data_IF_774085034414
#
_entry.id   IF_774085034414
#
_cell.length_a   1.000
_cell.length_b   1.000
_cell.length_c   1.000
_cell.angle_alpha   90.00
_cell.angle_beta   90.00
_cell.angle_gamma   90.00
#
_symmetry.space_group_name_H-M   'P 1'
#
loop_
_entity.id
_entity.type
_entity.pdbx_description
1 polymer ?
#
# COMPACT_ATOMS: atom_id res chain seq x y z
N UNK A 1 2.59 3.14 1.24
CA UNK A 1 3.78 2.00 2.29
C UNK A 1 3.24 1.04 1.21
N UNK A 2 2.16 0.55 0.61
CA UNK A 2 2.63 -0.40 -0.66
C UNK A 2 3.67 -0.06 -1.43
N UNK A 3 3.54 1.36 -2.27
CA UNK A 3 4.46 1.97 -2.87
C UNK A 3 6.00 1.82 -2.68
N UNK A 4 6.19 1.81 -1.52
CA UNK A 4 7.61 1.73 -0.74
C UNK A 4 7.90 0.36 -0.85
N UNK A 5 6.67 -0.14 -0.64
CA UNK A 5 7.56 -2.23 -0.96
C UNK A 5 7.49 -2.55 -2.17
N UNK A 6 6.68 -2.14 -2.91
CA UNK A 6 7.04 -2.64 -4.79
C UNK A 6 8.04 -2.09 -5.15
N UNK A 7 8.19 -0.70 -4.91
CA UNK A 7 8.94 0.25 -6.02
C UNK A 7 8.06 0.33 -7.48
N UNK A 8 6.10 0.57 -6.82
CA UNK A 8 5.87 0.89 -8.39
C UNK A 8 4.43 1.19 -7.59
N UNK A 9 3.57 1.97 -8.77
CA UNK A 9 2.28 2.91 -8.50
C UNK A 9 1.27 1.94 -8.37
N UNK A 10 0.51 1.54 -7.42
CA UNK A 10 -0.60 1.00 -6.96
C UNK A 10 -1.34 1.12 -8.17
N UNK A 11 -1.90 -0.39 -8.93
CA UNK A 11 -2.97 -0.68 -9.56
C UNK A 11 -2.02 -0.17 -11.08
N UNK A 12 -1.10 -0.26 -11.33
CA UNK A 12 -0.22 0.74 -12.71
C UNK A 12 -1.26 0.68 -14.03
N UNK A 13 -1.47 -1.09 -14.09
CA UNK A 13 -1.78 -2.33 -14.80
C UNK A 13 -3.73 -1.51 -14.83
N UNK A 14 -4.40 -0.43 -14.27
CA UNK A 14 -5.27 -0.63 -14.45
C UNK A 14 -5.86 1.24 -14.99
N UNK A 15 -6.55 1.42 -15.64
CA UNK A 15 -7.09 2.72 -15.45
C UNK A 15 -7.83 3.49 -14.64
N UNK A 16 -7.35 4.65 -13.88
CA UNK A 16 -7.48 5.32 -12.84
C UNK A 16 -8.85 6.16 -13.10
N UNK A 17 -10.14 4.98 -13.28
CA UNK A 17 -10.95 5.28 -13.56
C UNK A 17 -12.19 5.44 -12.60
N UNK A 18 -13.75 5.30 -12.59
CA UNK A 18 -15.17 5.02 -11.90
C UNK A 18 -14.97 3.32 -11.52
N UNK A 19 -14.32 2.57 -12.43
CA UNK A 19 -14.11 1.05 -12.38
C UNK A 19 -13.56 0.49 -11.68
N UNK A 20 -12.18 1.01 -11.76
CA UNK A 20 -11.28 1.10 -10.55
C UNK A 20 -11.98 1.34 -9.32
N UNK A 21 -12.41 2.76 -8.87
CA UNK A 21 -12.97 3.11 -7.79
C UNK A 21 -14.27 2.07 -7.00
N UNK A 22 -14.77 1.48 -7.89
CA UNK A 22 -15.59 0.34 -7.85
C UNK A 22 -15.20 -1.03 -7.63
N UNK A 23 -14.17 -1.21 -7.80
CA UNK A 23 -13.08 -2.28 -7.95
C UNK A 23 -12.78 -2.16 -6.26
N UNK A 24 -12.28 -1.32 -5.72
CA UNK A 24 -11.50 -1.06 -4.87
C UNK A 24 -12.96 -1.09 -2.97
N UNK A 25 -13.67 -0.66 -4.34
CA UNK A 25 -14.82 -0.45 -2.70
C UNK A 25 -15.35 -1.78 -2.85
N UNK A 26 -15.13 -2.92 -3.98
CA UNK A 26 -15.70 -4.63 -3.55
C UNK A 26 -14.54 -4.77 -3.21
N UNK A 27 -13.31 -4.61 -2.71
CA UNK A 27 -12.14 -5.24 -1.96
C UNK A 27 -10.87 -5.78 -2.53
N UNK A 28 -11.02 -5.09 -4.35
CA UNK A 28 -9.40 -4.93 -4.44
C UNK A 28 -8.57 -4.50 -3.60
N UNK A 29 -7.45 -4.50 -3.96
CA UNK A 29 -6.20 -4.18 -2.77
C UNK A 29 -5.00 -5.04 -3.85
N UNK A 30 -3.77 -3.46 -3.63
CA UNK A 30 -2.78 -4.48 -4.33
C UNK A 30 -1.99 -5.68 -3.86
N UNK A 31 -1.75 -6.73 -4.45
CA UNK A 31 -0.91 -7.88 -4.35
C UNK A 31 0.28 -7.43 -3.18
N UNK A 32 0.11 -7.90 -2.36
CA UNK A 32 1.34 -8.03 -1.16
C UNK A 32 2.70 -8.29 -2.19
N UNK A 33 3.80 -7.85 -1.89
CA UNK A 33 5.12 -8.26 -2.86
C UNK A 33 5.39 -8.97 -2.01
N UNK A 34 6.52 -10.36 -2.33
CA UNK A 34 7.25 -11.36 -2.27
C UNK A 34 8.25 -10.72 -0.97
N UNK A 35 8.99 -11.03 -0.18
CA UNK A 35 9.74 -10.51 0.95
C UNK A 35 9.81 -9.21 1.66
N UNK A 36 8.17 -8.61 1.63
CA UNK A 36 7.32 -7.74 2.41
C UNK A 36 7.69 -8.12 4.03
N UNK A 37 7.98 -7.12 4.48
CA UNK A 37 8.09 -7.90 5.85
C UNK A 37 7.10 -8.09 6.32
N UNK A 38 6.90 -9.37 7.53
CA UNK A 38 5.49 -9.76 7.90
C UNK A 38 4.92 -8.34 9.08
N UNK A 39 5.92 -7.75 9.72
CA UNK A 39 5.15 -6.66 10.62
C UNK A 39 4.11 -5.48 9.93
N UNK A 40 5.17 -5.08 8.57
CA UNK A 40 4.99 -4.33 7.95
C UNK A 40 4.04 -4.85 6.78
N UNK A 41 3.44 -5.36 6.35
CA UNK A 41 2.55 -5.90 5.57
C UNK A 41 1.02 -6.27 6.40
N UNK A 42 1.41 -6.33 7.77
CA UNK A 42 0.11 -6.75 8.67
C UNK A 42 -0.49 -5.21 9.20
N UNK A 43 0.56 -4.22 9.24
CA UNK A 43 0.24 -2.77 9.36
C UNK A 43 -0.50 -2.17 8.15
N UNK A 44 0.32 -2.51 6.61
CA UNK A 44 -0.48 -2.06 5.73
C UNK A 44 -1.95 -2.59 5.53
N UNK A 45 -1.88 -3.90 5.70
CA UNK A 45 -3.65 -4.47 5.46
C UNK A 45 -4.14 -3.84 6.51
N UNK A 46 -4.10 -3.78 7.86
CA UNK A 46 -4.79 -2.82 8.41
C UNK A 46 -5.26 -1.31 8.37
N UNK A 47 -4.18 -0.48 7.51
CA UNK A 47 -4.35 0.97 6.97
C UNK A 47 -5.55 1.12 6.10
N UNK A 48 -6.02 -0.37 5.15
CA UNK A 48 -6.67 -0.29 4.15
C UNK A 48 -7.59 -0.96 4.59
N UNK A 49 -8.39 -1.10 5.32
CA UNK A 49 -9.58 -2.22 6.16
C UNK A 49 -10.86 -1.35 5.71
N UNK A 50 -11.56 -1.66 5.31
CA UNK A 50 -12.99 -1.33 5.04
C UNK A 50 -13.69 -0.95 5.73
N UNK A 51 -13.59 -1.27 7.47
CA UNK A 51 -13.85 -0.52 8.61
C UNK A 51 -13.08 0.40 8.81
N UNK A 52 -13.35 1.98 8.86
CA UNK A 52 -13.16 3.02 9.65
C UNK A 52 -11.99 2.90 10.89
N UNK A 53 -12.72 2.46 11.21
CA UNK A 53 -12.97 2.16 12.94
C UNK A 53 -11.47 1.25 13.08
N UNK A 54 -11.41 0.21 12.38
CA UNK A 54 -9.99 -0.52 12.49
C UNK A 54 -9.24 -0.08 11.96
N UNK A 55 -9.12 0.56 11.21
CA UNK A 55 -8.10 1.43 10.87
C UNK A 55 -7.08 1.97 12.38
N UNK A 56 -5.62 2.17 11.96
CA UNK A 56 -4.85 2.71 12.87
C UNK A 56 -4.94 3.94 12.75
N UNK A 57 -4.98 4.59 13.87
CA UNK A 57 -4.70 6.31 14.30
C UNK A 57 -3.23 6.40 14.06
N UNK A 58 -2.74 7.82 13.72
CA UNK A 58 -1.62 8.12 13.48
C UNK A 58 -0.41 8.06 14.61
N UNK A 59 -1.20 8.07 15.63
CA UNK A 59 -0.03 7.90 16.16
C UNK A 59 0.04 6.32 17.04
N UNK A 60 -1.19 4.90 16.63
CA UNK A 60 -0.69 3.73 16.68
C UNK A 60 0.32 3.26 15.39
N UNK A 61 -0.38 4.09 14.66
CA UNK A 61 0.73 4.03 13.48
C UNK A 61 1.88 4.46 13.28
N UNK A 62 2.70 5.35 13.88
CA UNK A 62 3.98 5.81 13.68
C UNK A 62 4.57 4.52 14.97
N UNK A 63 4.17 4.23 16.17
CA UNK A 63 4.37 3.42 17.07
C UNK A 63 5.00 2.06 16.58
N UNK A 64 3.93 1.93 15.37
CA UNK A 64 3.59 0.68 14.89
C UNK A 64 5.33 0.35 14.00
N UNK A 65 5.25 1.47 13.20
CA UNK A 65 6.35 2.14 12.13
C UNK A 65 8.08 2.26 12.76
N UNK A 66 7.82 2.74 13.85
CA UNK A 66 9.35 2.92 14.56
C UNK A 66 9.34 1.61 15.28
N UNK A 67 8.73 0.70 15.91
CA UNK A 67 9.04 -1.00 16.08
C UNK A 67 9.88 -1.59 15.23
N UNK A 68 8.87 -1.14 14.08
CA UNK A 68 9.64 -2.35 12.65
C UNK A 68 10.60 -1.97 12.63
N UNK A 69 11.23 -0.33 12.33
CA UNK A 69 12.14 0.30 12.37
C UNK A 69 13.32 -0.11 12.74
N UNK A 70 13.13 -0.36 14.66
CA UNK A 70 14.07 -1.02 15.36
C UNK A 70 14.50 -2.28 14.96
N UNK A 71 13.31 -3.04 15.03
CA UNK A 71 13.49 -4.90 14.67
C UNK A 71 14.56 -5.03 13.42
N UNK A 72 14.38 -3.94 12.92
CA UNK A 72 15.36 -4.10 11.48
C UNK A 72 16.70 -3.52 11.57
N UNK A 73 16.77 -2.84 12.21
CA UNK A 73 17.90 -2.30 12.62
C UNK A 73 19.20 -3.00 13.43
N UNK A 74 18.13 -3.81 14.31
CA UNK A 74 18.89 -4.69 15.56
C UNK A 74 19.27 -5.93 14.93
N UNK A 75 18.77 -6.74 13.69
CA UNK A 75 18.93 -7.41 12.77
C UNK A 75 20.37 -8.05 12.28
N UNK A 76 21.09 -6.57 12.41
CA UNK A 76 22.21 -6.38 11.67
C UNK A 76 23.20 -7.70 11.05
N UNK A 77 22.29 -8.33 9.76
CA UNK A 77 23.82 -8.83 8.96
C UNK A 77 23.64 -7.68 7.98
N UNK A 78 25.57 -7.39 7.61
CA UNK A 78 25.86 -5.94 6.92
C UNK A 78 25.91 -5.57 5.34
N UNK A 79 24.77 -6.78 5.10
CA UNK A 79 24.47 -7.35 3.34
C UNK A 79 23.98 -6.10 3.05
N UNK A 80 22.50 -5.94 3.83
CA UNK A 80 21.40 -5.29 3.13
C UNK A 80 21.50 -3.68 3.45
N UNK A 81 22.56 -3.54 3.90
CA UNK A 81 23.14 -1.61 3.87
C UNK A 81 23.40 -1.28 1.90
N UNK A 82 23.75 -2.24 1.47
CA UNK A 82 24.45 -1.44 0.09
C UNK A 82 23.72 -2.04 -0.48
N UNK A 83 22.58 -2.49 -0.98
CA UNK A 83 21.57 -2.76 -1.65
C UNK A 83 20.32 -1.75 -1.69
N UNK A 84 20.30 -0.99 -0.60
CA UNK A 84 19.70 0.21 -0.29
C UNK A 84 19.92 1.31 -0.75
N UNK A 85 21.04 1.31 -0.93
CA UNK A 85 21.77 2.75 -1.33
C UNK A 85 22.13 2.70 -3.09
N UNK A 86 22.27 1.26 -3.89
CA UNK A 86 21.68 1.26 -5.26
C UNK A 86 20.93 1.46 -5.65
N UNK A 87 19.63 1.06 -5.18
CA UNK A 87 18.47 1.04 -5.85
C UNK A 87 17.84 2.44 -5.82
N UNK A 88 18.30 3.50 -5.00
CA UNK A 88 17.71 4.94 -5.00
C UNK A 88 18.05 5.52 -5.75
N UNK A 89 18.20 5.28 -7.17
CA UNK A 89 18.17 5.83 -8.62
C UNK A 89 16.32 6.06 -8.79
N UNK A 90 16.28 7.00 -8.32
CA UNK A 90 14.69 7.55 -8.38
C UNK A 90 14.82 8.52 -9.44
N UNK A 91 14.50 7.44 -10.73
CA UNK A 91 13.83 8.05 -12.29
C UNK A 91 12.64 7.81 -12.12
N UNK A 92 11.39 8.63 -10.93
CA UNK A 92 10.07 8.45 -10.75
C UNK A 92 9.96 9.69 -11.47
N UNK A 93 9.73 9.57 -12.64
CA UNK A 93 9.38 10.45 -14.26
C UNK A 93 7.70 9.71 -14.00
N UNK A 94 7.31 10.08 -12.82
CA UNK A 94 5.64 10.43 -13.43
C UNK A 94 5.12 10.85 -14.46
N UNK A 95 5.38 10.55 -15.81
CA UNK A 95 4.77 11.07 -16.77
C UNK A 95 2.93 11.27 -17.09
N UNK A 96 2.47 10.42 -15.83
CA UNK A 96 1.19 10.64 -15.78
C UNK A 96 0.68 11.88 -15.16
N UNK A 97 0.29 12.79 -15.98
CA UNK A 97 -0.48 13.94 -15.45
C UNK A 97 -1.49 13.68 -14.79
N UNK A 98 -1.61 14.03 -13.69
CA UNK A 98 -2.91 13.31 -12.45
C UNK A 98 -3.89 14.42 -13.08
N UNK A 99 -4.64 14.44 -13.70
CA UNK A 99 -6.04 15.22 -13.90
C UNK A 99 -7.01 14.97 -13.12
N UNK A 100 -7.61 15.60 -12.17
CA UNK A 100 -8.51 15.48 -11.07
C UNK A 100 -9.95 15.08 -11.74
N UNK A 101 -10.55 14.08 -12.03
CA UNK A 101 -11.90 13.75 -12.65
C UNK A 101 -12.85 13.82 -11.84
N UNK A 102 -14.50 14.58 -11.79
CA UNK A 102 -15.56 14.62 -10.69
C UNK A 102 -16.01 13.28 -11.22
N UNK A 103 -16.35 12.17 -10.39
CA UNK A 103 -17.18 11.27 -10.16
C UNK A 103 -17.94 11.28 -9.49
N UNK A 104 -19.48 11.19 -9.96
CA UNK A 104 -20.76 11.31 -9.25
C UNK A 104 -20.53 9.38 -8.83
N UNK A 105 -20.40 9.76 -6.91
CA UNK A 105 -20.28 8.52 -6.18
C UNK A 105 -21.88 8.22 -5.54
N UNK A 106 -23.19 8.13 -6.40
CA UNK A 106 -24.64 7.99 -5.37
C UNK A 106 -24.65 6.94 -5.30
N UNK A 107 -25.09 6.00 -4.31
CA UNK A 107 -25.68 4.73 -3.89
C UNK A 107 -24.64 3.88 -4.41
N UNK A 108 -23.17 4.08 -3.91
CA UNK A 108 -22.18 3.10 -3.40
C UNK A 108 -22.25 2.26 -2.75
N UNK A 109 -22.61 0.98 -2.66
CA UNK A 109 -22.00 -0.43 -1.79
C UNK A 109 -21.33 -0.53 -0.85
N UNK A 110 -21.13 -0.73 0.05
CA UNK A 110 -20.38 -0.56 1.18
C UNK A 110 -19.11 -1.23 1.01
N UNK A 111 -18.27 -0.43 1.43
CA UNK A 111 -16.85 -0.96 1.05
C UNK A 111 -16.46 -2.54 1.99
N UNK A 112 -16.03 -3.53 0.63
CA UNK A 112 -15.30 -4.82 1.48
C UNK A 112 -13.97 -4.90 1.86
N UNK A 113 -13.46 -5.64 3.00
CA UNK A 113 -12.25 -6.76 2.79
C UNK A 113 -12.43 -7.31 1.94
N UNK A 114 -10.60 -7.20 1.38
CA UNK A 114 -10.01 -8.20 0.05
C UNK A 114 -10.11 -9.99 0.67
N UNK A 115 -11.38 -10.62 0.35
CA UNK A 115 -11.29 -12.12 0.10
C UNK A 115 -10.32 -12.66 -0.51
N UNK A 116 -9.96 -13.59 0.50
CA UNK A 116 -9.22 -14.48 -0.86
C UNK A 116 -9.60 -14.97 -2.05
N UNK A 117 -9.14 -14.30 -3.18
CA UNK A 117 -9.65 -14.14 -4.52
C UNK A 117 -9.28 -13.34 -5.58
N UNK A 118 -9.11 -11.97 -4.42
CA UNK A 118 -9.72 -10.65 -4.95
C UNK A 118 -8.30 -10.09 -4.91
N UNK A 119 -7.04 -10.30 -5.35
CA UNK A 119 -5.72 -9.74 -5.56
C UNK A 119 -5.40 -9.88 -6.53
N UNK A 120 -4.73 -8.59 -6.85
CA UNK A 120 -4.35 -8.07 -8.34
C UNK A 120 -2.83 -7.83 -8.45
#
# INVERSE_FOLDING_TARGET
MWEISSGQPPFINYEHDYDLAMNIINGIRPKIVPGTPLEYKNLMVQCWDADPLKRPDIYTFEKKMERITLDYQNMSDKSFQSEIDSNLETNYTSSRLFTSKIHNFENLPEPKNATEGIIV
#
